data_IF_406693011171
#
_entry.id   IF_406693011171
#
_cell.length_a   1.000
_cell.length_b   1.000
_cell.length_c   1.000
_cell.angle_alpha   90.00
_cell.angle_beta   90.00
_cell.angle_gamma   90.00
#
_symmetry.space_group_name_H-M   'P 1'
#
loop_
_entity.id
_entity.type
_entity.pdbx_description
1 polymer ?
#
# COMPACT_ATOMS: atom_id res chain seq x y z
N UNK A 1 -5.41 11.29 -11.88
CA UNK A 1 -5.22 10.07 -11.74
C UNK A 1 -6.31 8.59 -11.06
N UNK A 2 -6.89 9.45 -9.76
CA UNK A 2 -7.89 8.83 -9.05
C UNK A 2 -9.04 9.97 -8.18
N UNK A 3 -10.39 10.18 -8.79
CA UNK A 3 -11.39 10.16 -7.83
C UNK A 3 -12.04 9.52 -7.42
N UNK A 4 -12.35 10.37 -6.51
CA UNK A 4 -13.32 9.44 -5.41
C UNK A 4 -14.49 9.95 -5.10
N UNK A 5 -16.13 10.05 -5.32
CA UNK A 5 -17.61 10.63 -5.19
C UNK A 5 -18.50 10.70 -4.76
N UNK A 6 -18.81 11.10 -3.43
CA UNK A 6 -19.72 10.65 -2.51
C UNK A 6 -19.60 9.43 -2.06
N UNK A 7 -18.44 8.55 -1.20
CA UNK A 7 -17.96 7.01 -0.95
C UNK A 7 -18.71 7.18 0.28
N UNK A 8 -19.64 5.88 0.41
CA UNK A 8 -20.01 5.83 1.24
C UNK A 8 -19.36 4.34 1.87
N UNK A 9 -19.10 3.66 3.11
CA UNK A 9 -19.28 2.15 3.43
C UNK A 9 -19.86 2.48 4.68
N UNK A 10 -20.10 0.57 5.15
CA UNK A 10 -20.86 0.02 5.94
C UNK A 10 -19.94 -1.13 6.69
N UNK A 11 -20.06 -1.70 7.56
CA UNK A 11 -19.39 -2.90 8.55
C UNK A 11 -21.22 -3.17 9.30
N UNK A 12 -21.87 -4.14 8.66
CA UNK A 12 -23.06 -4.14 9.20
C UNK A 12 -24.30 -2.71 9.29
N UNK A 13 -24.23 -2.22 10.47
CA UNK A 13 -25.58 -1.16 10.69
C UNK A 13 -23.98 -0.14 11.36
N UNK A 14 -22.91 0.25 11.14
CA UNK A 14 -22.24 0.76 11.06
C UNK A 14 -21.02 1.75 10.09
N UNK A 15 -21.46 3.21 9.85
CA UNK A 15 -21.27 3.57 8.88
C UNK A 15 -20.35 4.10 9.30
N UNK A 16 -18.71 3.55 8.16
CA UNK A 16 -17.55 4.01 8.53
C UNK A 16 -17.11 4.95 7.33
N UNK A 17 -17.66 5.58 6.45
CA UNK A 17 -17.79 6.39 5.37
C UNK A 17 -18.88 7.00 5.34
N UNK A 18 -18.59 8.76 5.02
CA UNK A 18 -19.85 9.03 5.00
C UNK A 18 -20.02 10.39 3.94
N UNK A 19 -19.76 9.86 2.46
CA UNK A 19 -20.07 10.93 1.80
C UNK A 19 -18.62 11.29 1.42
N UNK A 20 -17.24 10.78 1.47
CA UNK A 20 -16.09 10.96 0.89
C UNK A 20 -16.24 11.11 -0.38
N UNK A 21 -14.97 12.68 -0.31
CA UNK A 21 -14.86 13.03 -1.83
C UNK A 21 -12.96 13.37 -1.69
N UNK A 22 -12.36 12.74 -3.02
CA UNK A 22 -10.94 13.11 -2.58
C UNK A 22 -10.67 12.75 -3.95
N UNK A 23 -9.59 13.55 -4.28
CA UNK A 23 -8.95 13.28 -5.81
C UNK A 23 -7.82 13.13 -5.71
N UNK A 24 -6.72 12.38 -6.07
CA UNK A 24 -5.62 12.31 -6.33
C UNK A 24 -4.70 12.54 -7.38
N UNK A 25 -3.74 13.12 -8.00
CA UNK A 25 -3.11 13.14 -8.74
C UNK A 25 -1.87 12.41 -9.71
N UNK A 26 -1.79 12.16 -10.76
CA UNK A 26 -1.01 11.25 -11.43
C UNK A 26 0.54 11.93 -10.52
N UNK A 27 1.16 10.81 -9.55
CA UNK A 27 2.82 11.52 -9.33
C UNK A 27 2.83 12.44 -8.01
N UNK A 28 1.41 12.27 -7.39
CA UNK A 28 1.08 12.95 -6.59
C UNK A 28 1.41 12.10 -5.40
N UNK A 29 1.60 12.66 -3.87
CA UNK A 29 1.95 11.74 -3.00
C UNK A 29 0.52 12.42 -1.47
N UNK A 30 -0.65 12.04 -1.72
CA UNK A 30 -1.60 12.70 -0.39
C UNK A 30 -1.38 11.80 0.73
N UNK A 31 -1.47 12.40 1.55
CA UNK A 31 -1.48 11.88 2.88
C UNK A 31 -2.72 12.48 3.78
N UNK A 32 -3.45 11.28 4.20
CA UNK A 32 -4.53 11.45 4.92
C UNK A 32 -4.05 11.40 6.48
N UNK A 33 -4.56 12.23 7.61
CA UNK A 33 -3.92 12.53 8.64
C UNK A 33 -5.18 11.64 9.64
N UNK A 34 -5.57 11.17 10.94
CA UNK A 34 -6.27 11.47 11.61
C UNK A 34 -6.13 10.29 12.42
N UNK A 35 -7.07 10.37 13.79
CA UNK A 35 -7.43 9.34 14.83
C UNK A 35 -8.32 8.13 14.13
N UNK A 36 -7.29 6.87 15.13
CA UNK A 36 -8.25 5.62 14.98
C UNK A 36 -9.69 5.64 15.09
N UNK A 37 -10.01 4.29 14.09
CA UNK A 37 -11.59 4.45 13.86
C UNK A 37 -12.09 5.86 12.99
N UNK A 38 -11.44 6.58 12.11
CA UNK A 38 -12.10 7.58 11.45
C UNK A 38 -12.58 7.56 10.08
N UNK A 39 -12.48 6.18 9.91
CA UNK A 39 -12.32 5.23 8.70
C UNK A 39 -11.13 5.42 7.80
N UNK A 40 -10.27 5.61 7.75
CA UNK A 40 -9.09 6.09 6.67
C UNK A 40 -8.74 4.28 6.12
N UNK A 41 -8.38 3.27 6.97
CA UNK A 41 -7.85 1.84 6.40
C UNK A 41 -9.28 1.48 5.53
N UNK A 42 -10.96 1.84 6.11
CA UNK A 42 -11.44 1.41 5.10
C UNK A 42 -11.52 2.41 3.88
N UNK A 43 -11.40 3.26 3.89
CA UNK A 43 -11.16 4.16 2.94
C UNK A 43 -10.73 3.67 1.36
N UNK A 44 -9.19 3.13 2.05
CA UNK A 44 -8.03 2.20 1.38
C UNK A 44 -8.58 1.06 0.93
N UNK A 45 -9.25 -0.02 1.59
CA UNK A 45 -9.82 -0.93 1.09
C UNK A 45 -11.03 -1.01 0.21
N UNK A 46 -11.78 0.17 0.43
CA UNK A 46 -12.75 0.52 -0.68
C UNK A 46 -12.21 0.64 -1.76
N UNK A 47 -11.01 1.88 -2.06
CA UNK A 47 -10.77 2.01 -2.95
C UNK A 47 -9.81 0.58 -3.76
N UNK A 48 -9.04 -0.16 -3.07
CA UNK A 48 -8.88 -1.44 -3.55
C UNK A 48 -9.70 -2.63 -3.60
N UNK A 49 -11.08 -2.04 -3.57
CA UNK A 49 -12.37 -2.87 -3.80
C UNK A 49 -12.27 -4.16 -2.74
N UNK A 50 -11.54 -4.29 -1.83
CA UNK A 50 -11.77 -4.98 -0.68
C UNK A 50 -13.17 -5.05 0.07
N UNK A 51 -13.22 -3.92 -0.03
CA UNK A 51 -14.32 -3.50 1.34
C UNK A 51 -15.43 -2.77 0.21
N UNK A 52 -16.83 -3.15 0.30
CA UNK A 52 -18.02 -3.24 -0.14
C UNK A 52 -18.32 -1.55 0.23
N UNK A 53 -18.57 -0.18 -0.82
CA UNK A 53 -19.10 0.78 -0.78
C UNK A 53 -20.24 0.80 -2.26
N UNK A 54 -20.16 2.52 -1.59
CA UNK A 54 -21.30 3.16 -2.88
C UNK A 54 -20.89 4.30 -3.14
N UNK A 55 -21.13 5.39 -4.39
CA UNK A 55 -20.65 6.23 -4.70
C UNK A 55 -19.82 6.01 -6.24
N UNK A 56 -18.81 6.81 -6.25
CA UNK A 56 -17.97 6.54 -7.87
C UNK A 56 -16.96 6.81 -6.73
N UNK A 57 -16.28 5.72 -7.82
CA UNK A 57 -14.06 5.69 -8.01
C UNK A 57 -14.01 5.47 -9.35
N UNK A 58 -13.47 6.53 -10.08
CA UNK A 58 -12.98 6.58 -11.27
C UNK A 58 -11.09 6.33 -11.01
N UNK A 59 -10.94 5.75 -11.71
CA UNK A 59 -9.57 5.43 -11.92
C UNK A 59 -9.11 5.77 -13.14
N UNK A 60 -8.48 6.91 -13.67
CA UNK A 60 -7.29 7.11 -14.97
C UNK A 60 -8.69 7.50 -16.10
N UNK A 61 -9.51 8.41 -15.57
CA UNK A 61 -11.20 8.44 -16.69
C UNK A 61 -12.25 7.04 -16.46
N UNK A 62 -12.03 5.74 -15.80
CA UNK A 62 -13.40 4.73 -15.42
C UNK A 62 -13.47 4.51 -14.42
N UNK A 63 -14.59 4.51 -14.30
CA UNK A 63 -15.41 4.17 -12.95
C UNK A 63 -14.84 2.54 -12.52
N UNK A 64 -14.37 2.18 -11.76
CA UNK A 64 -13.68 1.40 -11.35
C UNK A 64 -14.50 0.38 -10.28
N UNK A 65 -15.95 0.76 -9.81
CA UNK A 65 -16.78 0.64 -8.83
C UNK A 65 -17.49 -1.08 -8.68
N UNK A 66 -17.30 -1.53 -9.86
CA UNK A 66 -17.79 -2.72 -9.77
C UNK A 66 -16.40 -3.67 -10.51
N UNK A 67 -15.46 -2.81 -10.39
CA UNK A 67 -14.08 -3.86 -10.61
C UNK A 67 -13.12 -4.27 -9.32
N UNK A 68 -13.13 -6.12 -9.76
CA UNK A 68 -12.93 -6.84 -8.47
C UNK A 68 -11.31 -6.03 -7.78
N UNK A 69 -11.14 -6.58 -6.89
CA UNK A 69 -9.71 -6.34 -6.17
C UNK A 69 -8.85 -6.69 -7.19
N UNK A 70 -8.81 -8.51 -7.51
CA UNK A 70 -7.38 -8.92 -8.35
C UNK A 70 -7.59 -8.25 -10.09
N UNK A 71 -8.54 -7.15 -10.24
CA UNK A 71 -8.46 -6.48 -11.22
C UNK A 71 -7.71 -5.12 -11.26
N UNK A 72 -8.39 -4.66 -10.12
CA UNK A 72 -7.72 -3.65 -9.47
C UNK A 72 -5.71 -3.54 -9.68
N UNK A 73 -5.58 -4.43 -9.11
CA UNK A 73 -4.15 -4.89 -9.04
C UNK A 73 -3.33 -4.89 -10.60
N UNK A 74 -3.76 -5.72 -11.33
CA UNK A 74 -3.65 -5.53 -12.89
C UNK A 74 -3.69 -4.27 -13.20
N UNK A 75 -4.76 -3.43 -12.52
CA UNK A 75 -4.68 -1.74 -13.09
C UNK A 75 -3.61 -1.06 -12.49
N UNK A 76 -2.73 -1.51 -11.82
CA UNK A 76 -1.77 -0.89 -11.02
C UNK A 76 -2.12 -0.06 -9.41
N UNK A 77 -3.28 -0.91 -9.00
CA UNK A 77 -3.95 -0.20 -7.81
C UNK A 77 -3.42 -1.23 -6.68
N UNK A 78 -2.10 -1.32 -5.81
CA UNK A 78 -1.60 -2.12 -4.86
C UNK A 78 -1.43 -1.25 -3.64
N UNK A 79 -2.41 -2.10 -2.73
CA UNK A 79 -2.65 -1.63 -1.24
C UNK A 79 -1.75 -2.17 -0.48
N UNK A 80 -1.21 -1.57 0.54
CA UNK A 80 0.18 -2.48 1.64
C UNK A 80 -0.97 -2.46 2.89
N UNK A 81 -1.52 -3.11 3.09
CA UNK A 81 -2.62 -3.34 4.39
C UNK A 81 -1.94 -2.82 5.78
N UNK A 82 -1.87 -2.77 6.82
CA UNK A 82 -2.01 -2.41 8.16
C UNK A 82 -1.80 -3.65 8.75
N UNK A 83 -0.66 -3.71 9.81
CA UNK A 83 -0.36 -4.89 10.22
C UNK A 83 0.41 -5.89 9.26
N UNK A 84 1.51 -5.43 8.67
CA UNK A 84 2.39 -6.11 7.80
C UNK A 84 1.70 -7.30 7.05
N UNK A 85 1.00 -8.58 7.25
CA UNK A 85 0.52 -9.07 6.61
C UNK A 85 1.35 -10.50 6.08
N UNK A 86 2.36 -10.41 6.82
CA UNK A 86 3.24 -10.90 5.59
C UNK A 86 3.17 -12.67 5.90
N UNK A 87 3.66 -13.52 5.04
CA UNK A 87 3.25 -14.72 5.01
C UNK A 87 4.34 -15.33 6.05
N UNK A 88 4.24 -15.66 7.37
CA UNK A 88 5.68 -16.04 8.10
C UNK A 88 6.37 -17.13 7.79
N UNK A 89 5.45 -18.64 7.74
CA UNK A 89 6.73 -19.60 7.01
C UNK A 89 7.08 -20.04 5.67
N UNK A 90 6.62 -18.98 4.81
CA UNK A 90 7.35 -18.21 3.66
C UNK A 90 8.57 -17.87 3.72
N UNK A 91 9.80 -18.06 2.97
CA UNK A 91 10.81 -17.13 3.11
C UNK A 91 10.78 -15.77 2.24
N UNK A 92 11.33 -14.68 2.68
CA UNK A 92 11.44 -13.43 2.48
C UNK A 92 11.47 -13.37 0.67
N UNK A 93 12.11 -14.05 0.17
CA UNK A 93 11.98 -14.08 -1.50
C UNK A 93 10.48 -14.56 -1.75
N UNK A 94 10.29 -15.58 -1.05
CA UNK A 94 8.88 -16.00 -1.71
C UNK A 94 7.69 -15.34 -1.65
N UNK A 95 7.62 -14.31 -0.41
CA UNK A 95 6.70 -13.33 0.15
C UNK A 95 6.84 -12.32 -1.06
N UNK A 96 7.89 -11.72 -1.27
CA UNK A 96 7.95 -10.54 -2.55
C UNK A 96 7.74 -11.54 -3.76
N UNK A 97 7.80 -12.20 -4.14
CA UNK A 97 7.57 -13.39 -4.81
C UNK A 97 5.82 -13.24 -5.66
N UNK A 98 5.19 -13.44 -4.57
CA UNK A 98 3.78 -13.48 -4.08
C UNK A 98 3.12 -12.03 -4.67
N UNK A 99 3.60 -11.38 -4.45
CA UNK A 99 3.19 -9.59 -5.10
C UNK A 99 3.56 -9.50 -6.47
N UNK A 100 4.25 -10.48 -7.42
CA UNK A 100 4.36 -10.26 -8.69
C UNK A 100 3.23 -11.31 -9.41
N UNK A 101 2.58 -11.37 -8.78
CA UNK A 101 1.86 -12.96 -9.38
C UNK A 101 0.83 -12.33 -10.87
N UNK A 102 0.84 -10.95 -11.46
CA UNK A 102 0.01 -10.64 -12.23
C UNK A 102 1.09 -10.42 -13.50
N UNK A 103 2.49 -10.56 -13.11
CA UNK A 103 4.44 -10.15 -13.66
C UNK A 103 4.47 -11.46 -14.50
N UNK A 104 4.90 -11.39 -15.93
CA UNK A 104 5.65 -12.47 -16.19
C UNK A 104 6.92 -12.52 -15.23
N UNK A 105 7.88 -14.02 -15.26
CA UNK A 105 8.86 -14.42 -14.75
C UNK A 105 9.97 -13.45 -14.52
N UNK A 106 10.08 -12.81 -15.95
CA UNK A 106 11.32 -11.64 -15.93
C UNK A 106 11.03 -10.90 -15.59
N UNK A 107 9.31 -10.45 -15.73
CA UNK A 107 9.46 -8.77 -15.01
C UNK A 107 9.52 -8.98 -13.42
N UNK A 108 9.65 -10.13 -12.70
CA UNK A 108 9.16 -10.90 -11.45
C UNK A 108 10.44 -10.81 -10.90
N UNK A 109 11.52 -11.14 -11.80
CA UNK A 109 12.92 -10.98 -11.30
C UNK A 109 13.32 -9.47 -11.08
N UNK A 110 13.49 -8.54 -12.57
CA UNK A 110 13.85 -7.43 -12.43
C UNK A 110 13.00 -6.39 -11.41
N UNK A 111 12.00 -6.97 -11.14
CA UNK A 111 11.56 -6.20 -9.84
C UNK A 111 11.97 -6.56 -8.50
N UNK A 112 12.80 -8.04 -8.26
CA UNK A 112 13.33 -8.37 -7.77
C UNK A 112 14.04 -7.48 -7.34
N UNK A 113 14.90 -7.39 -8.01
CA UNK A 113 16.29 -7.06 -7.88
C UNK A 113 16.10 -5.09 -7.07
N UNK A 114 15.03 -4.56 -7.99
CA UNK A 114 14.84 -2.90 -7.83
C UNK A 114 14.48 -3.43 -5.87
N UNK A 115 13.41 -3.97 -5.85
CA UNK A 115 13.24 -4.06 -4.03
C UNK A 115 14.92 -4.41 -3.54
N UNK A 116 15.33 -5.37 -3.92
CA UNK A 116 16.55 -5.67 -2.85
C UNK A 116 17.15 -4.45 -2.85
N UNK A 117 17.54 -3.31 -3.66
CA UNK A 117 18.45 -2.30 -4.24
C UNK A 117 17.61 -1.50 -3.33
N UNK A 118 16.21 -1.19 -3.13
CA UNK A 118 15.85 -0.17 -1.92
C UNK A 118 15.92 -1.33 -0.80
N UNK A 119 15.70 -2.23 -0.62
CA UNK A 119 15.58 -3.06 0.70
C UNK A 119 16.75 -3.74 1.35
N UNK A 120 18.09 -3.54 1.25
CA UNK A 120 18.97 -4.23 1.13
C UNK A 120 18.90 -5.63 2.29
N UNK A 121 18.58 -5.48 3.45
CA UNK A 121 18.58 -5.98 4.19
C UNK A 121 17.71 -6.89 3.94
N UNK A 122 16.23 -6.84 3.09
CA UNK A 122 15.86 -8.18 2.48
C UNK A 122 16.82 -9.14 1.71
N UNK A 123 17.64 -8.63 0.84
CA UNK A 123 18.33 -9.73 0.22
C UNK A 123 19.26 -10.06 0.80
N UNK A 124 19.56 -9.63 1.95
CA UNK A 124 20.56 -10.29 3.45
C UNK A 124 20.12 -11.65 3.64
N UNK A 125 18.39 -11.25 3.87
CA UNK A 125 17.76 -12.39 4.59
C UNK A 125 16.96 -13.17 3.80
N UNK A 126 17.34 -12.67 1.89
CA UNK A 126 15.72 -13.56 1.29
C UNK A 126 15.82 -15.17 1.78
N UNK A 127 16.53 -15.76 2.37
CA UNK A 127 15.67 -17.06 2.43
C UNK A 127 15.31 -17.43 3.75
N UNK A 128 15.35 -16.34 4.39
CA UNK A 128 14.49 -16.96 5.69
C UNK A 128 13.48 -16.37 5.56
N UNK A 129 12.77 -17.73 6.65
CA UNK A 129 11.37 -17.01 6.84
C UNK A 129 10.91 -15.95 7.34
N UNK A 130 9.60 -15.60 7.16
CA UNK A 130 9.38 -13.97 7.03
C UNK A 130 9.05 -14.02 8.90
N UNK A 131 8.32 -14.91 9.30
CA UNK A 131 8.14 -15.29 10.98
C UNK A 131 9.23 -14.80 11.88
N UNK A 132 10.78 -15.13 11.49
CA UNK A 132 11.45 -14.76 12.23
C UNK A 132 12.27 -13.00 12.27
N UNK A 133 11.91 -11.91 11.22
CA UNK A 133 12.19 -10.85 11.12
C UNK A 133 11.83 -9.91 11.92
N UNK A 134 12.52 -8.99 12.10
CA UNK A 134 11.75 -8.04 13.31
C UNK A 134 10.79 -7.66 12.66
N UNK A 135 9.93 -6.31 13.26
CA UNK A 135 8.62 -5.78 12.66
C UNK A 135 9.11 -4.88 11.53
N UNK A 136 10.63 -4.50 12.07
CA UNK A 136 10.48 -3.19 10.65
C UNK A 136 10.78 -3.71 9.92
N UNK A 137 11.94 -5.05 9.64
CA UNK A 137 11.60 -5.94 8.31
C UNK A 137 10.80 -6.85 7.87
N UNK A 138 9.40 -7.00 8.65
CA UNK A 138 8.37 -7.45 8.29
C UNK A 138 7.44 -6.26 7.67
N UNK A 139 8.14 -4.72 7.75
CA UNK A 139 7.13 -3.90 7.79
C UNK A 139 7.78 -3.98 5.95
N UNK A 140 9.23 -3.41 6.05
CA UNK A 140 9.72 -3.91 4.39
C UNK A 140 9.61 -4.43 3.88
N UNK A 141 9.25 -6.01 4.38
CA UNK A 141 8.64 -6.87 2.98
C UNK A 141 7.58 -6.72 2.64
N UNK A 142 6.56 -6.79 3.57
CA UNK A 142 4.99 -5.96 3.20
C UNK A 142 5.31 -4.60 2.02
N UNK A 143 6.02 -3.59 2.23
CA UNK A 143 6.28 -2.74 1.08
C UNK A 143 7.02 -3.42 -0.39
N UNK A 144 7.70 -4.11 0.45
CA UNK A 144 8.05 -4.79 -1.13
C UNK A 144 7.57 -5.87 -1.54
N UNK A 145 6.75 -6.16 -1.23
CA UNK A 145 5.59 -7.17 -1.67
C UNK A 145 4.69 -5.95 -2.27
N UNK A 146 4.08 -5.66 -2.19
CA UNK A 146 3.20 -4.29 -2.84
C UNK A 146 4.13 -3.77 -4.31
N UNK A 147 5.61 -3.23 -3.74
CA UNK A 147 5.91 -2.57 -5.10
C UNK A 147 6.28 -3.74 -5.94
N UNK A 148 6.32 -5.09 -5.90
CA UNK A 148 6.61 -6.13 -6.97
C UNK A 148 5.72 -6.28 -7.81
N UNK A 149 4.72 -5.83 -7.32
CA UNK A 149 3.21 -5.51 -8.48
C UNK A 149 3.25 -4.29 -9.30
N UNK A 150 4.56 -3.41 -9.85
CA UNK A 150 4.76 -2.17 -10.14
C UNK A 150 3.53 -1.30 -10.08
N UNK A 151 3.25 -0.93 -8.95
CA UNK A 151 2.44 -0.09 -8.66
C UNK A 151 2.38 1.25 -9.61
N UNK A 152 1.19 1.91 -9.96
CA UNK A 152 1.29 3.36 -10.77
C UNK A 152 0.40 4.15 -8.86
N UNK A 153 -0.32 3.50 -8.68
CA UNK A 153 -1.54 3.39 -7.52
C UNK A 153 -0.94 3.06 -6.14
N UNK A 154 -0.15 3.07 -5.09
CA UNK A 154 0.88 2.91 -4.19
C UNK A 154 -0.50 3.25 -2.82
N UNK A 155 -1.06 1.64 -2.47
CA UNK A 155 -2.08 2.99 -0.74
C UNK A 155 -1.46 2.02 0.29
N UNK A 156 -0.84 2.96 1.24
CA UNK A 156 -0.22 2.42 2.08
C UNK A 156 -0.75 2.76 3.62
N UNK A 157 -0.88 1.99 4.25
CA UNK A 157 -2.34 1.80 5.49
C UNK A 157 -1.46 2.04 6.67
N UNK A 158 -1.42 2.86 7.62
CA UNK A 158 -0.52 2.71 8.89
C UNK A 158 0.86 2.48 8.69
N UNK A 159 1.54 2.75 7.60
CA UNK A 159 3.17 2.37 7.48
C UNK A 159 3.99 2.42 8.88
N UNK A 160 3.45 3.14 9.33
CA UNK A 160 4.64 3.75 10.79
C UNK A 160 4.47 3.34 11.77
N UNK A 161 3.19 2.37 12.00
CA UNK A 161 2.64 1.77 12.85
C UNK A 161 3.43 0.62 13.93
N UNK A 162 3.54 0.96 15.23
CA UNK A 162 4.02 -0.15 15.75
C UNK A 162 5.84 -0.22 15.60
N UNK A 163 6.37 0.91 15.15
CA UNK A 163 8.05 1.07 14.61
C UNK A 163 8.40 1.79 15.91
N UNK A 164 9.84 1.55 16.04
CA UNK A 164 10.56 2.90 16.40
C UNK A 164 10.73 3.60 15.42
N UNK A 165 11.44 5.21 16.16
CA UNK A 165 11.84 6.06 15.57
C UNK A 165 12.37 6.09 14.39
N UNK A 166 13.68 5.26 14.45
CA UNK A 166 14.49 5.40 13.73
C UNK A 166 14.03 4.74 12.19
N UNK A 167 13.13 3.60 12.25
CA UNK A 167 12.80 2.65 11.43
C UNK A 167 11.46 3.60 11.36
N UNK A 168 10.59 4.33 11.41
CA UNK A 168 9.64 5.16 11.01
C UNK A 168 10.38 6.31 9.96
N UNK A 169 11.19 6.97 10.18
CA UNK A 169 12.16 7.76 9.32
C UNK A 169 12.59 7.31 8.08
N UNK A 170 13.40 5.79 8.52
CA UNK A 170 13.47 5.20 7.33
C UNK A 170 12.81 4.66 6.00
N UNK A 171 11.31 3.87 6.71
CA UNK A 171 10.54 3.81 5.84
C UNK A 171 9.80 5.07 5.36
N UNK A 172 9.18 6.30 5.80
CA UNK A 172 9.70 7.50 4.89
C UNK A 172 10.41 7.85 3.91
N UNK A 173 11.88 8.05 4.06
CA UNK A 173 12.83 8.12 3.32
C UNK A 173 12.72 7.05 1.89
N UNK A 174 12.17 5.90 1.91
CA UNK A 174 11.56 4.91 1.05
C UNK A 174 10.55 5.63 0.47
N UNK A 175 9.47 6.20 0.81
CA UNK A 175 7.90 6.61 0.26
C UNK A 175 8.36 8.19 -0.49
N UNK A 176 9.51 8.26 0.36
CA UNK A 176 10.41 10.07 -0.88
C UNK A 176 10.44 9.71 -2.07
N UNK A 177 11.63 8.81 -1.83
CA UNK A 177 12.24 7.78 -3.06
C UNK A 177 11.05 7.47 -4.34
N UNK A 178 9.92 6.66 -3.70
CA UNK A 178 9.25 6.36 -4.79
C UNK A 178 8.34 7.29 -5.26
N UNK A 179 7.78 8.70 -4.74
CA UNK A 179 7.30 9.78 -5.02
C UNK A 179 8.34 10.46 -6.08
N UNK A 180 9.62 10.43 -5.71
CA UNK A 180 10.39 11.08 -6.66
C UNK A 180 10.62 9.99 -8.09
N UNK A 181 10.36 9.28 -8.18
CA UNK A 181 10.02 7.83 -9.39
C UNK A 181 8.88 7.87 -9.83
N UNK A 182 8.17 8.97 -9.36
CA UNK A 182 6.48 9.17 -10.01
C UNK A 182 5.30 8.29 -9.81
N UNK A 183 5.81 7.78 -8.51
CA UNK A 183 4.74 6.69 -8.17
C UNK A 183 3.58 7.47 -7.54
N UNK A 184 2.32 7.51 -8.16
CA UNK A 184 1.47 8.21 -6.90
C UNK A 184 0.97 7.54 -5.89
N UNK A 185 1.20 8.13 -4.99
CA UNK A 185 1.11 7.24 -3.25
C UNK A 185 -0.35 8.01 -2.86
N UNK A 186 -1.12 7.31 -2.12
CA UNK A 186 -2.01 7.81 -1.50
C UNK A 186 -1.57 6.86 0.05
N UNK A 187 -1.21 7.49 1.29
CA UNK A 187 -0.83 6.91 2.78
C UNK A 187 -1.92 7.29 3.64
N UNK A 188 -2.15 6.62 4.63
CA UNK A 188 -2.96 7.12 5.39
C UNK A 188 -1.84 6.74 6.91
N UNK A 189 -2.18 8.16 7.71
CA UNK A 189 -0.78 7.60 8.73
C UNK A 189 -1.89 7.97 10.15
N UNK A 190 -1.52 7.42 11.44
CA UNK A 190 -1.90 8.34 12.86
C UNK A 190 -1.07 9.62 13.37
N UNK A 191 0.14 8.99 12.28
CA UNK A 191 1.29 10.29 12.56
C UNK A 191 1.33 11.19 12.13
N UNK A 192 0.99 12.24 11.75
CA UNK A 192 0.65 13.26 10.98
C UNK A 192 2.21 14.08 11.09
N UNK A 193 3.23 14.36 11.95
CA UNK A 193 4.20 14.71 11.50
C UNK A 193 5.19 13.88 10.57
N UNK A 194 5.16 12.24 10.84
CA UNK A 194 6.32 11.60 9.67
C UNK A 194 5.85 11.62 8.42
N UNK A 195 3.82 11.84 8.16
CA UNK A 195 2.99 11.78 6.61
C UNK A 195 3.52 13.23 6.48
N UNK A 196 3.28 14.03 6.99
CA UNK A 196 3.68 15.73 6.16
C UNK A 196 5.01 15.71 5.99
N UNK A 197 5.98 15.13 6.41
CA UNK A 197 7.41 15.12 6.26
C UNK A 197 7.99 14.34 4.89
N UNK A 198 7.43 13.42 3.80
CA UNK A 198 7.30 13.68 2.74
C UNK A 198 6.35 14.64 1.77
#
# INVERSE_FOLDING_TARGET
>A
MLEVSALTSHYGRIQALAGIDITVSDGELVALVGANGAGKSTLLRAISGVQPCSGKIIYNGKDIGAVSPERRVGLGIVQVPEGRQVFGPLSVEDNLRLGAYTRTRAESDAELERVYAMFPALKERRRQAAGVLSGGQQQMLAMGRGLMAKPRLLLLDEPSMGLAPRLVEEIFAKVRTLKQAHTTIFLVDQNARAALSV
#
